data_IF_915394086835
#
_entry.id   IF_915394086835
#
_cell.length_a   1.000
_cell.length_b   1.000
_cell.length_c   1.000
_cell.angle_alpha   90.00
_cell.angle_beta   90.00
_cell.angle_gamma   90.00
#
_symmetry.space_group_name_H-M   'P 1'
#
loop_
_entity.id
_entity.type
_entity.pdbx_description
1 polymer ?
#
# COMPACT_ATOMS: atom_id res chain seq x y z
N UNK A 1 -0.56 2.35 -10.85
CA UNK A 1 0.29 1.01 -10.28
C UNK A 1 0.49 1.10 -9.00
N UNK A 2 1.20 0.27 -8.68
CA UNK A 2 1.87 -0.75 -7.37
C UNK A 2 2.92 -0.64 -7.53
N UNK A 3 3.44 -0.03 -6.76
CA UNK A 3 4.98 0.17 -5.89
C UNK A 3 4.96 -0.25 -4.17
N UNK A 4 6.05 -1.06 -4.24
CA UNK A 4 6.75 -1.67 -2.77
C UNK A 4 8.00 -1.23 -2.59
N UNK A 5 7.91 -0.09 -1.42
CA UNK A 5 8.77 0.83 -1.10
C UNK A 5 9.36 0.93 0.23
N UNK A 6 10.62 0.74 0.50
CA UNK A 6 11.07 0.50 1.95
C UNK A 6 11.07 2.12 2.07
N UNK A 7 10.77 2.91 3.65
CA UNK A 7 10.70 4.36 3.95
C UNK A 7 12.14 5.16 4.06
N UNK A 8 13.25 3.64 3.82
CA UNK A 8 14.46 4.63 3.59
C UNK A 8 14.73 4.79 2.41
N UNK A 9 13.96 3.94 1.07
CA UNK A 9 13.97 4.43 -0.08
C UNK A 9 13.15 5.33 -0.93
N UNK A 10 11.93 5.74 0.08
CA UNK A 10 10.95 6.62 -0.26
C UNK A 10 11.33 7.85 -0.60
N UNK A 11 12.45 8.29 -0.32
CA UNK A 11 13.01 9.49 -0.80
C UNK A 11 13.02 9.75 -2.38
N UNK A 12 13.04 8.33 -2.84
CA UNK A 12 13.16 8.40 -4.27
C UNK A 12 11.98 8.56 -5.42
N UNK A 13 10.88 9.13 -4.22
CA UNK A 13 9.54 9.52 -5.27
C UNK A 13 9.55 10.48 -4.17
N UNK A 14 9.69 11.63 -4.24
CA UNK A 14 9.06 12.32 -3.63
C UNK A 14 7.71 13.26 -3.55
N UNK A 15 7.05 13.55 -4.70
CA UNK A 15 5.59 13.71 -4.99
C UNK A 15 5.22 12.43 -4.37
N UNK A 16 5.07 11.39 -4.89
CA UNK A 16 4.46 10.10 -3.82
C UNK A 16 4.20 9.98 -2.47
N UNK A 17 5.46 10.39 -1.68
CA UNK A 17 5.55 10.49 -0.74
C UNK A 17 5.16 11.87 -0.08
N UNK A 18 5.12 12.72 -0.68
CA UNK A 18 4.52 13.91 -0.05
C UNK A 18 2.85 13.72 -0.17
N UNK A 19 2.58 13.36 -1.17
CA UNK A 19 0.88 13.00 -1.71
C UNK A 19 0.79 12.16 -0.61
N UNK A 20 1.08 11.42 -0.22
CA UNK A 20 0.84 10.13 0.59
C UNK A 20 0.41 10.54 2.06
N UNK A 21 1.67 11.26 2.15
CA UNK A 21 1.39 11.90 4.15
C UNK A 21 -0.01 12.85 4.17
N UNK A 22 0.44 13.54 2.81
CA UNK A 22 -1.23 14.21 3.20
C UNK A 22 -2.40 13.56 3.01
N UNK A 23 -2.60 12.99 2.24
CA UNK A 23 -3.73 12.31 2.03
C UNK A 23 -4.05 11.22 3.26
N UNK A 24 -3.03 10.76 4.24
CA UNK A 24 -3.11 10.15 5.32
C UNK A 24 -3.77 11.30 6.65
N UNK A 25 -3.11 12.48 6.75
CA UNK A 25 -3.79 13.88 7.39
C UNK A 25 -5.44 13.53 7.00
N UNK A 26 -5.80 13.86 5.94
CA UNK A 26 -7.06 14.23 5.39
C UNK A 26 -7.85 12.56 5.72
N UNK A 27 -7.28 11.80 5.50
CA UNK A 27 -8.19 10.72 6.11
C UNK A 27 -8.17 10.50 7.10
N UNK A 28 -6.57 10.32 8.20
CA UNK A 28 -7.01 9.80 9.80
C UNK A 28 -7.28 11.07 10.59
N UNK A 29 -7.04 12.14 10.13
CA UNK A 29 -7.28 13.38 11.37
C UNK A 29 -8.69 13.80 10.24
N UNK A 30 -9.02 14.48 9.32
CA UNK A 30 -9.94 15.08 8.84
C UNK A 30 -11.18 14.43 8.97
N UNK A 31 -11.05 13.21 8.01
CA UNK A 31 -12.47 12.46 7.50
C UNK A 31 -12.62 11.81 8.62
N UNK A 32 -12.13 10.87 9.14
CA UNK A 32 -12.36 9.81 10.44
C UNK A 32 -11.93 10.84 12.04
N UNK A 33 -11.39 11.42 12.35
CA UNK A 33 -11.71 12.14 13.32
C UNK A 33 -10.52 11.19 14.23
N UNK A 34 -9.52 11.11 13.99
CA UNK A 34 -8.57 10.18 15.09
C UNK A 34 -7.89 10.94 15.48
N UNK A 35 -7.36 10.49 16.68
CA UNK A 35 -6.11 11.56 17.35
C UNK A 35 -5.36 10.80 16.67
N UNK A 36 -4.76 11.63 15.71
CA UNK A 36 -2.94 11.40 15.28
C UNK A 36 -2.69 13.06 15.08
N UNK A 37 -1.40 12.38 14.99
CA UNK A 37 0.06 13.54 15.21
C UNK A 37 -0.21 14.17 13.65
N UNK A 38 -0.27 15.09 13.04
CA UNK A 38 -0.03 15.69 11.98
C UNK A 38 1.49 16.99 12.12
N UNK A 39 2.45 16.82 11.30
CA UNK A 39 3.82 18.19 11.42
C UNK A 39 3.16 18.88 10.63
N UNK A 40 4.11 20.28 10.88
CA UNK A 40 4.33 21.16 10.50
C UNK A 40 4.33 21.37 8.51
N UNK A 41 5.00 19.78 8.00
CA UNK A 41 4.55 19.90 6.50
C UNK A 41 2.94 19.54 6.11
N UNK A 42 1.87 19.46 7.08
CA UNK A 42 0.58 18.22 6.89
C UNK A 42 0.70 17.10 6.70
N UNK A 43 2.05 16.55 7.23
CA UNK A 43 2.33 15.11 7.19
C UNK A 43 1.56 14.15 8.18
N UNK A 44 0.67 13.09 8.05
CA UNK A 44 0.74 12.21 9.45
C UNK A 44 1.66 11.20 9.17
N UNK A 45 2.59 11.24 10.54
CA UNK A 45 3.61 10.24 10.77
C UNK A 45 3.68 9.87 12.12
N UNK A 46 3.67 8.69 12.19
CA UNK A 46 4.18 7.92 14.01
C UNK A 46 5.49 7.32 13.25
N UNK A 47 5.78 6.98 14.87
CA UNK A 47 6.73 6.32 14.93
C UNK A 47 7.34 4.88 14.24
N UNK A 48 6.42 4.36 13.68
CA UNK A 48 6.20 2.82 13.02
C UNK A 48 6.64 3.72 11.59
N UNK A 49 6.64 4.38 11.15
CA UNK A 49 7.04 4.80 9.67
C UNK A 49 8.62 5.22 9.71
N UNK A 50 9.49 5.11 11.33
CA UNK A 50 10.67 5.17 10.97
C UNK A 50 11.36 4.09 11.38
N UNK A 51 10.49 2.68 11.48
CA UNK A 51 10.93 1.45 11.66
C UNK A 51 11.35 0.79 10.10
N UNK A 52 11.45 1.57 9.28
CA UNK A 52 11.92 1.29 8.10
C UNK A 52 10.26 0.21 7.70
N UNK A 53 9.38 0.58 7.48
CA UNK A 53 8.34 0.00 7.06
C UNK A 53 8.47 -0.18 5.43
N UNK A 54 7.73 -1.63 4.89
CA UNK A 54 7.31 -1.41 3.56
C UNK A 54 5.98 -0.99 2.97
N UNK A 55 5.98 0.27 2.49
CA UNK A 55 5.03 0.60 2.08
C UNK A 55 4.11 0.29 0.78
N UNK A 56 3.04 -0.14 0.59
CA UNK A 56 2.65 -0.89 -0.61
C UNK A 56 1.91 0.53 -0.88
N UNK A 57 2.20 1.00 -2.16
CA UNK A 57 1.69 2.31 -2.53
C UNK A 57 0.80 2.35 -3.98
N UNK A 58 -0.16 2.12 -4.46
CA UNK A 58 -0.85 3.01 -5.91
C UNK A 58 -0.60 4.43 -5.95
N UNK A 59 0.55 4.21 -7.56
CA UNK A 59 0.97 5.57 -7.28
C UNK A 59 -0.03 5.97 -9.08
N UNK A 60 -0.61 6.98 -8.83
CA UNK A 60 -1.67 7.83 -9.93
C UNK A 60 -0.04 7.73 -11.67
N UNK A 61 -1.01 8.05 -12.74
CA UNK A 61 0.16 8.18 -13.78
C UNK A 61 0.81 9.59 -13.96
N UNK A 62 0.28 10.41 -12.39
CA UNK A 62 0.73 11.57 -12.48
C UNK A 62 1.99 11.66 -11.38
N UNK A 63 1.94 10.50 -10.76
CA UNK A 63 3.06 10.46 -9.86
C UNK A 63 2.55 10.56 -8.15
N UNK A 64 1.18 11.03 -8.34
CA UNK A 64 0.45 11.24 -7.13
C UNK A 64 0.06 9.65 -6.62
N UNK A 65 -0.03 9.68 -4.96
CA UNK A 65 -0.52 8.83 -4.32
C UNK A 65 -2.46 8.50 -4.46
N UNK A 66 -2.35 7.45 -4.80
CA UNK A 66 -3.71 6.91 -5.14
C UNK A 66 -4.50 6.13 -3.61
N UNK A 67 -3.71 5.41 -3.34
CA UNK A 67 -4.05 4.62 -1.99
C UNK A 67 -2.82 4.05 -1.45
N UNK A 68 -3.07 3.91 0.04
CA UNK A 68 -1.55 2.89 0.70
C UNK A 68 -1.91 1.87 1.44
N UNK A 69 -0.93 1.46 1.85
CA UNK A 69 -0.81 0.69 3.81
C UNK A 69 0.57 0.40 3.84
N UNK A 70 0.84 0.35 4.86
CA UNK A 70 2.20 0.15 5.58
C UNK A 70 2.28 -1.29 5.89
N UNK A 71 3.17 -1.79 6.29
CA UNK A 71 3.75 -3.32 6.12
C UNK A 71 4.93 -3.42 7.39
N UNK A 72 4.66 -3.95 8.54
CA UNK A 72 5.78 -4.87 9.44
C UNK A 72 5.91 -5.74 10.33
N UNK A 73 7.18 -6.73 9.80
CA UNK A 73 7.28 -7.68 10.72
C UNK A 73 6.51 -7.10 12.35
N UNK A 74 5.87 -8.41 12.76
CA UNK A 74 5.52 -8.67 14.11
C UNK A 74 6.45 -8.85 14.76
N UNK A 75 8.10 -9.35 14.49
CA UNK A 75 9.30 -9.62 15.35
C UNK A 75 9.48 -8.71 15.89
N UNK A 76 9.29 -7.02 15.02
CA UNK A 76 9.85 -5.78 15.68
C UNK A 76 8.51 -4.80 16.41
N UNK A 77 8.84 -3.52 16.34
CA UNK A 77 7.76 -2.78 17.19
C UNK A 77 6.60 -3.00 15.98
N UNK A 78 5.37 -3.03 16.80
CA UNK A 78 4.01 -2.79 15.72
C UNK A 78 2.95 -2.16 17.05
N UNK A 79 1.90 -1.78 16.22
CA UNK A 79 0.58 -0.76 16.91
C UNK A 79 -0.13 -1.43 17.47
N UNK A 80 -0.20 -2.89 17.14
CA UNK A 80 -0.68 -3.73 17.53
C UNK A 80 -0.78 -4.21 19.46
N UNK A 81 0.47 -4.94 19.30
CA UNK A 81 1.63 -4.98 20.65
C UNK A 81 1.11 -3.56 21.65
N UNK A 82 2.07 -2.56 21.21
CA UNK A 82 2.02 -1.05 21.65
C UNK A 82 0.72 -0.64 22.27
N UNK A 83 -0.45 -0.77 21.49
CA UNK A 83 -1.70 -0.08 22.15
C UNK A 83 -2.96 -0.67 21.79
N UNK A 84 -2.99 -1.93 21.04
CA UNK A 84 -3.97 -2.88 21.04
C UNK A 84 -3.96 -4.37 21.80
N UNK A 85 -3.08 -4.61 22.77
CA UNK A 85 -3.17 -5.85 23.37
C UNK A 85 -4.16 -6.15 24.30
N UNK A 86 -4.84 -5.20 24.82
CA UNK A 86 -5.77 -5.63 25.28
C UNK A 86 -7.52 -6.22 24.27
N UNK A 87 -7.12 -6.11 23.04
CA UNK A 87 -8.13 -6.95 22.09
C UNK A 87 -7.76 -8.22 21.82
N UNK A 88 -6.40 -8.25 22.07
CA UNK A 88 -5.76 -10.02 22.02
C UNK A 88 -5.56 -10.50 23.94
N UNK A 89 -6.35 -10.37 24.22
CA UNK A 89 -6.20 -10.18 25.86
C UNK A 89 -5.10 -10.84 26.49
N UNK A 90 -4.55 -9.85 25.95
CA UNK A 90 -2.98 -9.86 26.93
C UNK A 90 -2.15 -10.44 25.87
N UNK A 91 -2.32 -11.02 24.67
CA UNK A 91 -1.31 -12.42 23.91
C UNK A 91 -0.71 -11.26 22.92
N UNK A 92 0.70 -11.13 23.08
CA UNK A 92 1.39 -10.47 22.00
C UNK A 92 1.54 -11.45 20.69
N UNK A 93 1.14 -10.50 19.66
CA UNK A 93 1.34 -11.42 17.99
C UNK A 93 2.90 -10.61 17.84
N UNK A 94 3.41 -12.53 17.83
CA UNK A 94 5.31 -12.03 16.79
C UNK A 94 5.51 -13.46 16.67
N UNK A 95 5.79 -12.86 15.27
CA UNK A 95 6.19 -14.15 14.78
C UNK A 95 6.55 -14.07 13.30
N UNK A 96 8.04 -14.13 12.71
CA UNK A 96 8.63 -13.76 11.28
C UNK A 96 7.80 -13.94 10.11
N UNK A 97 6.29 -14.97 10.26
CA UNK A 97 5.25 -15.15 9.63
C UNK A 97 4.44 -14.58 9.43
N UNK A 98 4.17 -13.27 10.29
CA UNK A 98 3.53 -12.40 10.78
C UNK A 98 3.76 -11.09 10.11
N UNK A 99 3.18 -10.59 9.59
CA UNK A 99 3.02 -8.97 9.38
C UNK A 99 2.26 -7.78 9.82
N UNK A 100 2.39 -6.87 10.63
CA UNK A 100 1.44 -5.61 10.83
C UNK A 100 1.34 -5.42 9.43
N UNK A 101 -0.10 -4.71 9.11
CA UNK A 101 -0.66 -4.41 7.98
C UNK A 101 -1.28 -2.82 8.65
N UNK A 102 -1.42 -1.55 8.75
CA UNK A 102 -1.64 -0.73 8.84
C UNK A 102 -1.90 0.58 7.96
N UNK A 103 -2.32 1.56 8.31
CA UNK A 103 -2.42 2.83 7.46
C UNK A 103 -3.06 2.58 5.97
N UNK A 104 -4.38 1.88 5.92
CA UNK A 104 -4.80 1.06 4.65
C UNK A 104 -5.67 2.92 4.35
N UNK A 105 -5.02 3.51 3.68
CA UNK A 105 -5.33 5.04 3.06
C UNK A 105 -5.47 5.01 1.89
N UNK A 106 -6.62 5.85 1.42
CA UNK A 106 -7.08 6.15 0.13
C UNK A 106 -7.43 7.87 -0.21
N UNK A 107 -6.31 8.63 -1.06
CA UNK A 107 -7.21 10.20 -1.71
C UNK A 107 -8.72 9.63 -1.78
N UNK A 108 -8.96 11.29 -2.28
CA UNK A 108 -10.06 11.74 -2.28
C UNK A 108 -10.11 10.97 -3.45
N UNK A 109 -9.58 11.13 -4.67
CA UNK A 109 -9.39 11.10 -5.95
C UNK A 109 -9.13 9.68 -6.53
N UNK A 110 -8.90 8.52 -5.10
CA UNK A 110 -9.07 7.35 -5.52
C UNK A 110 -10.40 6.89 -6.40
N UNK A 111 -9.78 5.65 -7.37
CA UNK A 111 -10.98 5.16 -8.26
C UNK A 111 -11.49 3.83 -8.07
N UNK A 112 -12.58 3.50 -8.36
CA UNK A 112 -12.96 2.54 -7.85
C UNK A 112 -12.02 1.48 -8.64
N UNK A 113 -11.12 0.59 -7.37
CA UNK A 113 -10.36 -0.32 -7.95
C UNK A 113 -9.37 -0.25 -6.80
N UNK A 114 -8.90 0.85 -6.52
CA UNK A 114 -7.71 1.04 -5.84
C UNK A 114 -7.68 0.22 -4.60
N UNK A 115 -8.86 0.16 -3.92
CA UNK A 115 -8.90 -0.80 -2.71
C UNK A 115 -8.44 -2.19 -2.69
N UNK A 116 -9.35 -3.04 -3.72
CA UNK A 116 -8.60 -4.24 -4.38
C UNK A 116 -7.51 -4.25 -4.34
N UNK A 117 -7.06 -3.43 -5.34
CA UNK A 117 -5.19 -3.19 -5.61
C UNK A 117 -4.67 -3.04 -4.62
N UNK A 118 -4.83 -2.82 -3.46
CA UNK A 118 -3.64 -2.63 -2.70
C UNK A 118 -3.87 -3.84 -1.81
N UNK A 119 -5.52 -4.88 -1.64
CA UNK A 119 -6.03 -6.13 -1.07
C UNK A 119 -4.85 -6.84 -1.66
N UNK A 120 -5.00 -6.79 -3.38
CA UNK A 120 -4.55 -8.28 -3.66
C UNK A 120 -2.42 -7.54 -4.14
N UNK A 121 -2.32 -7.12 -4.07
CA UNK A 121 -0.93 -6.55 -3.51
C UNK A 121 -0.02 -7.21 -2.32
N UNK A 122 -1.41 -7.38 -1.02
CA UNK A 122 -0.74 -7.58 0.19
C UNK A 122 -0.86 -9.08 -0.18
N UNK A 123 -1.28 -9.30 -0.59
CA UNK A 123 -1.54 -11.06 -0.56
C UNK A 123 0.16 -11.66 -1.47
N UNK A 124 0.23 -10.89 -2.65
CA UNK A 124 1.91 -10.42 -3.42
C UNK A 124 2.55 -10.81 -2.53
N UNK A 125 2.89 -9.87 -1.41
CA UNK A 125 3.86 -9.88 -0.14
C UNK A 125 3.63 -10.95 0.57
N UNK A 126 2.65 -11.31 1.05
CA UNK A 126 2.56 -12.28 1.30
C UNK A 126 3.35 -13.93 1.12
N UNK A 127 3.13 -13.76 -0.12
CA UNK A 127 3.51 -14.59 -1.48
C UNK A 127 4.57 -14.97 -1.62
N UNK A 128 5.75 -13.82 -1.98
CA UNK A 128 6.75 -13.55 -2.19
C UNK A 128 7.79 -13.65 -1.24
N UNK A 129 7.28 -13.08 0.14
CA UNK A 129 8.02 -13.14 1.06
C UNK A 129 7.78 -14.20 2.75
N UNK A 130 6.97 -15.27 1.80
CA UNK A 130 6.68 -16.33 2.67
C UNK A 130 5.90 -15.95 3.85
N UNK A 131 5.02 -14.74 4.25
CA UNK A 131 4.20 -14.06 5.27
C UNK A 131 3.27 -15.00 5.26
N UNK A 132 2.64 -15.86 6.12
CA UNK A 132 1.40 -16.42 6.38
C UNK A 132 0.18 -15.79 6.37
N UNK A 133 0.37 -14.56 7.34
CA UNK A 133 -0.37 -13.66 8.27
C UNK A 133 -0.45 -12.40 8.10
N UNK A 134 -1.28 -11.49 7.59
CA UNK A 134 -1.60 -10.31 8.29
C UNK A 134 -2.02 -10.33 9.47
N UNK A 135 -1.90 -9.19 10.26
CA UNK A 135 -2.36 -8.73 12.14
C UNK A 135 -2.66 -6.86 11.40
N UNK A 136 -4.15 -6.77 11.54
CA UNK A 136 -4.38 -5.34 11.64
C UNK A 136 -5.65 -4.84 12.47
N UNK A 137 -5.28 -3.76 12.94
CA UNK A 137 -6.62 -2.97 13.67
C UNK A 137 -7.61 -2.15 12.50
N UNK A 138 -8.82 -2.27 12.87
CA UNK A 138 -9.55 -1.60 11.80
C UNK A 138 -10.81 -1.38 12.76
N UNK A 139 -11.31 -0.13 12.27
CA UNK A 139 -13.00 0.39 12.58
C UNK A 139 -13.74 -0.17 12.06
N UNK A 140 -15.15 -0.57 12.18
CA UNK A 140 -16.85 -1.13 11.68
C UNK A 140 -16.68 -0.48 10.38
N UNK A 141 -16.26 0.67 9.69
CA UNK A 141 -16.44 0.82 8.50
C UNK A 141 -15.49 -0.27 7.85
N UNK A 142 -14.41 -0.58 8.08
CA UNK A 142 -14.11 -1.75 7.27
C UNK A 142 -14.41 -2.78 6.87
N UNK A 143 -15.18 -3.35 7.62
CA UNK A 143 -16.44 -4.35 7.54
C UNK A 143 -16.47 -4.95 6.23
N UNK A 144 -17.33 -3.48 5.66
CA UNK A 144 -18.25 -3.78 4.90
C UNK A 144 -17.29 -3.61 3.48
N UNK A 145 -16.16 -3.02 3.78
CA UNK A 145 -15.07 -2.75 2.50
C UNK A 145 -14.60 -4.45 2.11
N UNK A 146 -14.08 -5.07 3.41
CA UNK A 146 -13.10 -6.34 3.30
C UNK A 146 -14.42 -7.31 2.68
N UNK A 147 -15.50 -7.16 3.43
CA UNK A 147 -16.56 -7.90 2.70
C UNK A 147 -16.77 -8.29 1.36
N UNK A 148 -17.36 -6.81 0.58
CA UNK A 148 -17.14 -6.51 -0.61
C UNK A 148 -15.85 -7.24 -1.98
N UNK A 149 -15.07 -6.42 -1.16
CA UNK A 149 -13.84 -7.21 -1.82
C UNK A 149 -13.41 -8.54 -1.72
N UNK A 150 -14.30 -9.32 -1.19
CA UNK A 150 -13.59 -10.82 -0.35
C UNK A 150 -12.60 -11.46 -0.03
N UNK A 151 -12.40 -10.34 0.88
CA UNK A 151 -11.11 -10.21 1.86
C UNK A 151 -11.31 -10.35 3.46
N UNK A 152 -12.39 -10.79 4.18
CA UNK A 152 -12.74 -10.69 4.97
C UNK A 152 -11.56 -11.66 6.13
N UNK A 153 -11.25 -10.75 7.26
CA UNK A 153 -10.10 -11.66 8.24
C UNK A 153 -10.59 -12.21 9.27
N UNK A 154 -10.11 -13.27 9.58
CA UNK A 154 -10.82 -13.68 11.26
C UNK A 154 -10.33 -12.59 12.08
N UNK A 155 -11.51 -12.70 12.97
CA UNK A 155 -11.46 -11.50 13.96
C UNK A 155 -10.99 -12.23 15.20
N UNK A 156 -9.94 -11.65 15.73
CA UNK A 156 -9.36 -12.29 17.06
C UNK A 156 -9.95 -11.60 18.55
N UNK A 157 -9.95 -10.45 18.48
CA UNK A 157 -11.16 -9.54 19.24
C UNK A 157 -11.79 -8.25 19.30
N UNK A 158 -12.43 -7.84 19.51
CA UNK A 158 -13.05 -6.42 19.52
C UNK A 158 -13.15 -5.71 21.05
N UNK A 159 -13.59 -4.13 20.86
CA UNK A 159 -13.83 -3.40 21.75
C UNK A 159 -14.92 -2.01 21.15
N UNK A 160 -15.79 -1.64 21.85
CA UNK A 160 -16.96 -0.09 21.80
C UNK A 160 -18.06 -1.54 20.79
N UNK A 161 -18.81 -0.93 20.43
CA UNK A 161 -20.00 -0.64 19.52
C UNK A 161 -20.37 0.17 18.53
N UNK A 162 -21.22 -0.44 17.48
CA UNK A 162 -21.73 0.70 16.46
C UNK A 162 -20.28 1.41 15.70
N UNK A 163 -20.38 2.30 15.85
CA UNK A 163 -19.49 3.16 14.87
C UNK A 163 -18.04 3.24 15.51
N UNK A 164 -17.96 3.46 16.73
CA UNK A 164 -16.78 3.22 17.61
C UNK A 164 -16.13 2.02 17.67
N UNK A 165 -16.70 0.87 17.48
CA UNK A 165 -16.25 -0.31 16.83
C UNK A 165 -15.30 -0.87 16.84
N UNK A 166 -13.59 -1.23 17.20
CA UNK A 166 -12.29 -1.09 16.04
C UNK A 166 -12.01 -3.24 16.59
N UNK A 167 -11.30 -3.59 15.89
CA UNK A 167 -11.51 -5.40 15.76
C UNK A 167 -9.50 -5.40 15.09
N UNK A 168 -9.56 -6.12 16.49
CA UNK A 168 -8.36 -7.13 15.56
C UNK A 168 -8.77 -8.01 14.51
N UNK A 169 -8.07 -8.26 13.63
CA UNK A 169 -8.12 -9.24 12.40
C UNK A 169 -6.83 -9.94 12.18
N UNK A 170 -6.87 -11.15 11.59
CA UNK A 170 -5.94 -11.44 11.03
C UNK A 170 -6.08 -12.23 9.49
N UNK A 171 -5.71 -11.95 8.75
CA UNK A 171 -5.69 -12.23 7.40
C UNK A 171 -5.02 -13.67 7.12
N UNK A 172 -5.33 -14.89 6.31
CA UNK A 172 -5.04 -15.47 5.24
C UNK A 172 -4.95 -15.15 3.62
N UNK A 173 -3.91 -15.33 3.16
CA UNK A 173 -4.21 -15.14 1.68
C UNK A 173 -4.28 -16.67 1.05
N UNK A 174 -5.30 -17.28 0.71
CA UNK A 174 -5.62 -18.56 -0.19
C UNK A 174 -5.56 -18.10 -1.57
N UNK A 175 -5.25 -19.15 -2.39
CA UNK A 175 -5.20 -18.96 -3.80
C UNK A 175 -6.48 -18.81 -4.28
N UNK A 176 -7.68 -19.11 -3.36
CA UNK A 176 -9.30 -18.46 -3.42
C UNK A 176 -9.39 -17.50 -3.22
N UNK A 177 -8.94 -16.57 -2.46
CA UNK A 177 -9.17 -15.30 -1.83
C UNK A 177 -7.75 -14.74 -3.19
N UNK A 178 -7.00 -14.94 -3.37
CA UNK A 178 -6.51 -14.26 -4.43
C UNK A 178 -7.51 -13.89 -5.73
N UNK A 179 -7.98 -15.04 -6.20
CA UNK A 179 -8.92 -15.36 -7.36
C UNK A 179 -10.03 -13.94 -7.36
N UNK A 180 -10.05 -14.05 -5.80
CA UNK A 180 -11.80 -13.45 -6.13
C UNK A 180 -11.41 -11.70 -5.79
N UNK A 181 -10.34 -11.40 -5.06
CA UNK A 181 -9.96 -9.94 -4.74
C UNK A 181 -8.90 -9.35 -6.45
N UNK A 182 -8.50 -10.63 -6.82
CA UNK A 182 -8.22 -9.93 -8.28
C UNK A 182 -9.24 -9.24 -9.32
N UNK A 183 -10.25 -10.51 -9.20
CA UNK A 183 -11.55 -10.69 -10.03
C UNK A 183 -11.96 -8.69 -9.80
N UNK A 184 -12.43 -8.73 -7.93
CA UNK A 184 -13.04 -7.37 -7.87
C UNK A 184 -11.98 -6.37 -8.02
N UNK A 185 -10.79 -6.18 -8.33
CA UNK A 185 -9.80 -5.29 -8.82
C UNK A 185 -9.44 -4.92 -10.05
N UNK A 186 -10.10 -5.97 -10.81
CA UNK A 186 -9.93 -5.67 -12.37
C UNK A 186 -8.59 -5.97 -12.86
N UNK A 187 -7.67 -6.45 -11.93
CA UNK A 187 -6.11 -6.80 -12.47
C UNK A 187 -5.72 -7.92 -11.79
N UNK A 188 -4.86 -8.77 -12.97
CA UNK A 188 -4.21 -10.16 -13.11
C UNK A 188 -3.18 -10.65 -12.03
N UNK A 189 -3.13 -11.53 -11.50
CA UNK A 189 -2.13 -11.96 -10.39
C UNK A 189 -0.75 -11.63 -11.05
N UNK A 190 -0.51 -11.96 -12.59
CA UNK A 190 0.54 -11.42 -13.16
C UNK A 190 1.00 -10.35 -13.88
N UNK A 191 -0.02 -9.16 -13.17
CA UNK A 191 0.17 -7.68 -13.58
C UNK A 191 0.94 -7.27 -11.98
N UNK A 192 0.33 -8.05 -10.97
CA UNK A 192 0.80 -7.96 -9.31
C UNK A 192 2.13 -8.07 -9.32
N UNK A 193 2.34 -9.09 -9.63
CA UNK A 193 3.99 -10.36 -10.15
C UNK A 193 4.66 -9.34 -10.63
N UNK A 194 4.45 -8.16 -11.55
CA UNK A 194 5.36 -7.79 -12.25
C UNK A 194 5.88 -6.51 -11.80
N UNK A 195 4.53 -5.71 -10.90
CA UNK A 195 4.86 -4.63 -9.96
C UNK A 195 5.77 -4.38 -9.44
N UNK A 196 5.30 -5.89 -8.63
CA UNK A 196 6.58 -6.76 -7.51
C UNK A 196 7.83 -6.59 -8.02
N UNK A 197 8.21 -7.39 -8.71
CA UNK A 197 9.43 -7.55 -9.65
C UNK A 197 10.18 -5.98 -9.99
N UNK A 198 8.89 -5.07 -10.54
CA UNK A 198 9.56 -4.02 -10.67
C UNK A 198 10.36 -3.32 -9.49
N UNK A 199 9.53 -3.15 -8.42
CA UNK A 199 9.94 -2.82 -6.95
C UNK A 199 11.17 -3.18 -6.90
N UNK A 200 11.17 -4.26 -6.51
CA UNK A 200 12.65 -4.60 -5.89
C UNK A 200 13.48 -4.66 -7.05
N UNK A 201 13.82 -4.77 -8.33
CA UNK A 201 15.03 -4.98 -9.48
C UNK A 201 15.06 -4.01 -9.73
N UNK A 202 14.10 -2.42 -9.25
CA UNK A 202 14.78 -0.92 -10.07
C UNK A 202 16.00 -0.60 -9.68
N UNK A 203 17.52 -1.15 -9.84
CA UNK A 203 18.19 -0.98 -9.70
C UNK A 203 18.77 0.23 -11.11
N UNK A 204 17.76 0.06 -11.79
CA UNK A 204 17.68 1.37 -13.24
C UNK A 204 16.90 2.40 -13.17
N UNK A 205 17.09 3.33 -13.21
CA UNK A 205 15.46 4.27 -13.57
C UNK A 205 15.70 4.68 -14.61
N UNK A 206 13.72 4.23 -15.35
CA UNK A 206 13.32 4.30 -16.01
C UNK A 206 13.46 5.24 -17.22
N UNK A 207 14.14 4.81 -18.16
CA UNK A 207 14.61 5.95 -19.36
C UNK A 207 12.98 6.78 -19.90
N UNK A 208 12.83 7.72 -19.40
CA UNK A 208 12.47 8.93 -19.63
C UNK A 208 12.37 8.64 -21.41
N UNK A 209 11.12 8.01 -21.83
CA UNK A 209 10.91 8.06 -23.60
C UNK A 209 10.96 9.56 -23.75
N UNK A 210 11.99 9.98 -24.27
CA UNK A 210 11.88 11.24 -24.74
C UNK A 210 11.38 11.27 -26.40
N UNK A 211 9.84 11.24 -26.19
CA UNK A 211 9.42 11.46 -27.58
C UNK A 211 9.65 12.95 -28.40
N UNK A 212 11.03 13.22 -28.32
CA UNK A 212 10.77 14.80 -28.86
C UNK A 212 12.64 14.67 -29.83
N UNK A 213 13.26 13.53 -30.23
CA UNK A 213 14.78 13.74 -30.96
C UNK A 213 14.54 12.80 -32.04
N UNK A 214 13.60 12.22 -32.34
CA UNK A 214 13.42 11.61 -33.85
C UNK A 214 13.16 12.14 -34.89
N UNK A 215 12.52 13.30 -34.99
CA UNK A 215 12.30 14.43 -36.18
C UNK A 215 13.68 15.01 -36.79
N UNK A 216 14.77 15.11 -36.08
CA UNK A 216 15.53 16.12 -36.60
C UNK A 216 16.10 15.34 -37.59
N UNK A 217 16.56 14.28 -37.52
CA UNK A 217 17.73 13.08 -38.22
C UNK A 217 17.31 12.91 -39.54
N UNK A 218 16.12 13.65 -39.91
CA UNK A 218 15.63 12.91 -41.57
C UNK A 218 15.71 13.77 -42.72
N UNK A 219 16.12 15.02 -42.12
CA UNK A 219 16.50 16.00 -43.07
C UNK A 219 18.00 16.40 -43.72
N UNK A 220 18.75 15.48 -43.49
CA UNK A 220 20.17 15.71 -43.70
C UNK A 220 20.62 14.53 -44.71
N UNK A 221 19.83 14.10 -46.11
CA UNK A 221 20.96 13.39 -47.08
C UNK A 221 21.24 13.80 -48.05
N UNK A 222 22.21 14.42 -48.71
CA UNK A 222 22.83 15.18 -49.62
C UNK A 222 22.03 14.64 -50.98
N UNK A 223 21.98 15.53 -51.72
CA UNK A 223 21.55 15.38 -53.27
C UNK A 223 22.78 14.79 -53.94
N UNK A 224 22.63 13.48 -54.69
CA UNK A 224 23.60 13.42 -55.79
C UNK A 224 23.28 13.55 -56.71
N UNK A 225 24.36 14.70 -57.54
CA UNK A 225 24.55 14.95 -58.79
C UNK A 225 24.92 13.94 -59.80
N UNK A 226 24.49 14.14 -60.66
CA UNK A 226 24.98 13.08 -62.40
C UNK A 226 25.76 12.62 -62.31
N UNK A 227 26.33 11.26 -63.44
CA UNK A 227 26.98 11.16 -64.26
C UNK A 227 26.26 10.26 -65.25
#
# INVERSE_FOLDING_TARGET
MIRYIYAEDLHAFPTLAHTMFLDRADQFKTRLGWEVSVDEQGYERDEYDDQNPLYVIWENADGTHGGSMRLLPTVGQTMVNDHFLHLTDGVRIESPFIWECTRFCLSREATPGVAAALMLAGGEVMKEFDIEHFVGVFDARMVRIYRRIGSSPEILGSQGEGRERISVGLWEFSGEAQASVAKSAGITPEMTRRWFERSFNATEPTPMMDLAVQTIAAAAAPMSLAA
#
